data_IF_195748552541
#
_entry.id   IF_195748552541
#
_cell.length_a   1.000
_cell.length_b   1.000
_cell.length_c   1.000
_cell.angle_alpha   90.00
_cell.angle_beta   90.00
_cell.angle_gamma   90.00
#
_symmetry.space_group_name_H-M   'P 1'
#
loop_
_entity.id
_entity.type
_entity.pdbx_description
1 polymer ?
#
# COMPACT_ATOMS: atom_id res chain seq x y z
N UNK A 1 16.23 16.44 4.51
CA UNK A 1 15.96 14.93 4.12
C UNK A 1 13.82 15.57 3.37
N UNK A 2 14.13 14.90 1.85
CA UNK A 2 13.26 15.25 0.65
C UNK A 2 12.28 14.14 1.28
N UNK A 3 11.06 14.29 1.14
CA UNK A 3 9.63 13.72 0.54
C UNK A 3 9.97 12.12 -0.28
N UNK A 4 10.37 12.70 -1.38
CA UNK A 4 10.98 11.73 -2.23
C UNK A 4 12.00 10.71 -1.63
N UNK A 5 13.14 11.01 -0.44
CA UNK A 5 13.96 10.24 0.33
C UNK A 5 13.24 9.21 1.10
N UNK A 6 12.33 9.83 1.71
CA UNK A 6 11.72 8.85 2.67
C UNK A 6 10.72 8.36 2.02
N UNK A 7 9.91 8.06 1.40
CA UNK A 7 9.43 7.40 0.45
C UNK A 7 9.98 6.39 -0.18
N UNK A 8 11.24 6.81 -0.85
CA UNK A 8 12.24 5.54 -0.70
C UNK A 8 12.89 4.38 -0.24
N UNK A 9 12.78 4.32 0.88
CA UNK A 9 13.15 3.24 2.20
C UNK A 9 11.92 2.36 2.03
N UNK A 10 10.31 3.05 2.32
CA UNK A 10 9.46 1.70 1.84
C UNK A 10 9.02 1.71 0.72
N UNK A 11 9.72 1.78 -0.34
CA UNK A 11 9.02 1.72 -1.87
C UNK A 11 8.96 0.09 -2.11
N UNK A 12 9.60 -0.36 -1.58
CA UNK A 12 9.31 -2.10 -1.80
C UNK A 12 8.43 -2.58 -0.88
N UNK A 13 8.11 -2.52 0.76
CA UNK A 13 7.09 -2.75 1.02
C UNK A 13 5.89 -2.24 0.67
N UNK A 14 6.09 -0.72 0.03
CA UNK A 14 4.64 -0.36 -0.38
C UNK A 14 3.97 -0.70 -1.70
N UNK A 15 5.04 -1.54 -2.82
CA UNK A 15 4.43 -2.58 -3.77
C UNK A 15 3.69 -3.69 -2.90
N UNK A 16 4.42 -4.42 -1.85
CA UNK A 16 3.66 -5.51 -1.31
C UNK A 16 2.71 -5.03 -0.37
N UNK A 17 2.20 -4.05 -0.49
CA UNK A 17 0.66 -3.30 0.60
C UNK A 17 -0.15 -3.45 -0.94
N UNK A 18 0.50 -2.67 -1.51
CA UNK A 18 -0.37 -2.78 -3.06
C UNK A 18 -0.93 -4.41 -3.56
N UNK A 19 0.32 -5.41 -3.21
CA UNK A 19 -0.55 -6.58 -3.41
C UNK A 19 -1.33 -6.98 -2.46
N UNK A 20 -1.46 -6.84 -1.19
CA UNK A 20 -2.51 -7.01 0.14
C UNK A 20 -3.74 -6.12 -0.58
N UNK A 21 -3.33 -5.19 -0.97
CA UNK A 21 -4.87 -4.54 -1.17
C UNK A 21 -5.94 -4.98 -1.99
N UNK A 22 -5.33 -5.20 -3.59
CA UNK A 22 -5.78 -6.24 -4.50
C UNK A 22 -6.49 -7.70 -4.48
N UNK A 23 -5.50 -8.28 -3.15
CA UNK A 23 -5.78 -9.49 -2.78
C UNK A 23 -6.93 -8.83 -1.83
N UNK A 24 -7.00 -8.34 -1.15
CA UNK A 24 -8.39 -8.47 -0.54
C UNK A 24 -9.54 -7.77 -0.94
N UNK A 25 -9.74 -6.71 -1.96
CA UNK A 25 -10.88 -6.14 -2.20
C UNK A 25 -10.91 -7.45 -3.17
N UNK A 26 -10.55 -8.40 -3.77
CA UNK A 26 -10.84 -9.34 -4.90
C UNK A 26 -12.31 -9.93 -4.56
N UNK A 27 -13.31 -9.82 -5.86
CA UNK A 27 -14.59 -10.85 -5.83
C UNK A 27 -14.87 -10.87 -6.92
N UNK A 28 -15.69 -12.19 -6.54
CA UNK A 28 -16.06 -12.45 -7.99
C UNK A 28 -17.42 -11.90 -8.41
N UNK A 29 -18.45 -11.02 -7.55
CA UNK A 29 -19.16 -10.16 -8.28
C UNK A 29 -18.53 -9.14 -9.11
N UNK A 30 -18.96 -8.99 -10.13
CA UNK A 30 -18.34 -8.15 -11.41
C UNK A 30 -18.86 -6.52 -10.65
N UNK A 31 -19.72 -6.18 -9.70
CA UNK A 31 -19.89 -5.22 -9.95
C UNK A 31 -18.64 -4.50 -8.55
N UNK A 32 -18.75 -5.38 -7.39
CA UNK A 32 -17.28 -4.82 -6.48
C UNK A 32 -16.42 -5.28 -6.86
N UNK A 33 -15.56 -5.81 -7.75
CA UNK A 33 -14.59 -6.04 -8.66
C UNK A 33 -14.35 -4.38 -9.36
N UNK A 34 -15.29 -3.85 -10.03
CA UNK A 34 -15.24 -2.47 -10.79
C UNK A 34 -15.33 -1.40 -9.50
N UNK A 35 -15.71 -1.48 -8.56
CA UNK A 35 -15.41 -0.53 -7.76
C UNK A 35 -13.92 -0.76 -6.79
N UNK A 36 -13.35 -1.96 -6.49
CA UNK A 36 -11.99 -1.71 -6.10
C UNK A 36 -11.37 -1.99 -7.21
N UNK A 37 -11.36 -1.56 -8.67
CA UNK A 37 -10.13 -1.42 -9.31
C UNK A 37 -10.61 0.15 -9.46
N UNK A 38 -11.30 0.89 -9.12
CA UNK A 38 -11.21 1.91 -9.14
C UNK A 38 -11.09 2.67 -7.50
N UNK A 39 -10.85 1.93 -6.84
CA UNK A 39 -10.13 2.44 -5.69
C UNK A 39 -9.13 2.31 -5.56
N UNK A 40 -8.30 1.77 -6.02
CA UNK A 40 -7.07 1.13 -6.13
C UNK A 40 -6.17 2.31 -7.40
N UNK A 41 -6.92 2.40 -8.14
CA UNK A 41 -6.93 3.15 -9.34
C UNK A 41 -6.62 4.68 -9.04
N UNK A 42 -7.46 5.29 -7.91
CA UNK A 42 -7.94 6.47 -7.60
C UNK A 42 -6.38 7.13 -7.38
N UNK A 43 -5.50 6.28 -6.69
CA UNK A 43 -4.40 6.58 -6.18
C UNK A 43 -4.16 7.54 -4.78
N UNK A 44 -5.01 7.71 -4.13
CA UNK A 44 -4.86 8.39 -2.49
C UNK A 44 -3.44 8.55 -2.14
N UNK A 45 -3.04 9.51 -1.62
CA UNK A 45 -1.90 9.52 -0.79
C UNK A 45 -1.24 8.34 -0.12
N UNK A 46 -1.96 7.55 0.31
CA UNK A 46 -1.15 6.38 0.22
C UNK A 46 -0.21 6.76 2.01
N UNK A 47 -0.87 7.79 2.85
CA UNK A 47 0.11 8.02 3.88
C UNK A 47 -0.19 7.43 4.91
N UNK A 48 -0.84 6.96 5.13
CA UNK A 48 -1.45 5.63 6.22
C UNK A 48 -0.73 4.45 5.81
N UNK A 49 -0.69 3.74 4.82
CA UNK A 49 0.60 2.91 4.89
C UNK A 49 1.62 3.13 5.39
N UNK A 50 2.25 4.33 4.47
CA UNK A 50 3.57 4.87 4.40
C UNK A 50 4.08 4.61 6.13
N UNK A 51 3.04 5.28 6.99
CA UNK A 51 2.49 5.69 8.26
C UNK A 51 3.22 4.23 9.20
N UNK A 52 2.84 3.29 8.92
CA UNK A 52 2.66 2.08 9.22
C UNK A 52 3.86 1.19 8.93
N UNK A 53 4.82 1.51 7.74
CA UNK A 53 5.43 0.88 7.05
C UNK A 53 7.42 1.23 8.27
N UNK A 54 6.91 3.09 7.84
CA UNK A 54 8.36 3.52 8.31
C UNK A 54 8.29 3.32 10.41
N UNK A 55 6.78 2.78 11.00
CA UNK A 55 6.99 2.82 12.35
C UNK A 55 7.11 1.59 12.61
N UNK A 56 6.82 0.17 11.72
CA UNK A 56 7.65 -1.19 11.36
C UNK A 56 8.97 -1.20 11.29
N UNK A 57 9.35 -0.51 10.37
CA UNK A 57 11.21 -0.16 10.27
C UNK A 57 11.82 -0.10 11.82
N UNK A 58 11.21 0.85 12.74
CA UNK A 58 11.92 1.24 13.42
C UNK A 58 11.90 0.13 14.47
N UNK A 59 11.31 -0.67 14.77
CA UNK A 59 11.41 -1.70 15.40
C UNK A 59 11.55 -2.85 15.25
N UNK A 60 11.75 -3.09 13.59
CA UNK A 60 12.39 -4.20 13.29
C UNK A 60 12.20 -4.30 11.46
N UNK A 61 13.09 -5.40 10.82
CA UNK A 61 12.94 -5.23 9.37
C UNK A 61 11.18 -5.79 8.86
N UNK A 62 11.06 -4.99 8.06
CA UNK A 62 9.49 -5.68 7.52
C UNK A 62 9.45 -6.88 6.92
N UNK A 63 9.04 -7.90 7.22
CA UNK A 63 8.66 -9.12 6.62
C UNK A 63 7.39 -8.98 5.99
N UNK A 64 7.18 -9.77 4.87
CA UNK A 64 6.17 -10.00 3.93
C UNK A 64 4.91 -11.34 4.60
#
# INVERSE_FOLDING_TARGET
MSLKQIQSSIAQDMRAVDEVIRSALYSDVVLIKQVAEYIINSGGKRLRPALVLMSAELFGPVQP
#
